data_IF_555499164737
#
_entry.id   IF_555499164737
#
_cell.length_a   1.000
_cell.length_b   1.000
_cell.length_c   1.000
_cell.angle_alpha   90.00
_cell.angle_beta   90.00
_cell.angle_gamma   90.00
#
_symmetry.space_group_name_H-M   'P 1'
#
loop_
_entity.id
_entity.type
_entity.pdbx_description
1 polymer ?
#
# COMPACT_ATOMS: atom_id res chain seq x y z
N UNK A 1 -32.80 -16.37 12.83
CA UNK A 1 -31.62 -16.57 12.26
C UNK A 1 -30.38 -16.26 12.33
N UNK A 2 -29.08 -16.76 13.23
CA UNK A 2 -28.41 -15.82 14.22
C UNK A 2 -27.18 -14.99 13.26
N UNK A 3 -27.57 -13.63 13.89
CA UNK A 3 -26.68 -12.68 13.98
C UNK A 3 -24.90 -12.87 14.18
N UNK A 4 -24.00 -13.49 13.20
CA UNK A 4 -22.55 -14.03 13.53
C UNK A 4 -21.84 -13.01 13.68
N UNK A 5 -21.39 -13.08 14.66
CA UNK A 5 -20.43 -12.02 15.20
C UNK A 5 -19.08 -11.83 14.61
N UNK A 6 -19.74 -11.23 13.27
CA UNK A 6 -18.50 -10.64 12.56
C UNK A 6 -17.84 -8.93 13.13
N UNK A 7 -16.89 -8.58 13.45
CA UNK A 7 -16.02 -7.25 14.06
C UNK A 7 -16.87 -6.15 12.44
N UNK A 8 -16.87 -5.19 12.64
CA UNK A 8 -17.21 -4.39 11.82
C UNK A 8 -16.25 -4.00 10.46
N UNK A 9 -16.61 -4.62 9.75
CA UNK A 9 -15.42 -4.34 8.72
C UNK A 9 -14.75 -2.92 7.70
N UNK A 10 -13.95 -2.58 8.20
CA UNK A 10 -13.28 -1.22 7.55
C UNK A 10 -14.23 -0.62 6.04
N UNK A 11 -14.83 0.54 6.05
CA UNK A 11 -15.56 0.94 4.85
C UNK A 11 -14.43 1.72 4.54
N UNK A 12 -14.72 2.84 3.25
CA UNK A 12 -14.48 3.46 2.30
C UNK A 12 -13.79 4.79 3.45
N UNK A 13 -12.89 5.45 3.55
CA UNK A 13 -12.57 6.52 3.85
C UNK A 13 -12.25 5.64 5.84
N UNK A 14 -11.85 4.93 6.08
CA UNK A 14 -11.78 4.22 7.65
C UNK A 14 -10.58 4.84 7.43
N UNK A 15 -10.12 5.10 8.49
CA UNK A 15 -8.95 6.24 9.15
C UNK A 15 -8.83 5.07 10.63
N UNK A 16 -7.28 4.67 11.00
CA UNK A 16 -7.21 4.34 12.92
C UNK A 16 -5.71 4.88 12.53
N UNK A 17 -5.99 5.97 13.18
CA UNK A 17 -4.71 6.73 13.20
C UNK A 17 -3.99 6.39 14.58
N UNK A 18 -2.36 6.19 14.69
CA UNK A 18 -1.64 6.20 15.92
C UNK A 18 -0.67 7.67 16.01
N UNK A 19 -1.29 8.06 17.55
CA UNK A 19 -0.10 9.42 17.52
C UNK A 19 1.27 9.47 16.70
N UNK A 20 1.55 8.47 16.56
CA UNK A 20 3.40 8.03 16.19
C UNK A 20 2.98 8.05 14.69
N UNK A 21 3.67 8.70 13.61
CA UNK A 21 3.32 8.62 12.38
C UNK A 21 4.84 7.40 11.83
N UNK A 22 5.01 6.38 12.12
CA UNK A 22 6.28 5.59 11.87
C UNK A 22 5.42 5.36 10.51
N UNK A 23 4.39 4.34 10.25
CA UNK A 23 3.83 3.56 9.37
C UNK A 23 2.26 3.82 8.79
N UNK A 24 1.99 3.97 7.63
CA UNK A 24 0.56 3.99 7.25
C UNK A 24 0.45 2.91 6.26
N UNK A 25 -0.66 1.80 6.61
CA UNK A 25 -1.47 0.69 5.76
C UNK A 25 -1.85 1.42 4.84
N UNK A 26 -2.04 1.56 3.87
CA UNK A 26 -2.81 2.08 2.54
C UNK A 26 -3.37 0.91 2.10
N UNK A 27 -5.07 0.71 2.11
CA UNK A 27 -6.09 -0.28 1.38
C UNK A 27 -6.20 0.32 0.30
N UNK A 28 -7.33 -0.14 -0.63
CA UNK A 28 -7.42 0.27 -1.74
C UNK A 28 -9.56 0.08 -1.02
N UNK A 29 -10.49 1.05 -1.77
CA UNK A 29 -11.68 0.97 -1.20
C UNK A 29 -12.14 -0.20 -1.10
N UNK A 30 -13.24 -0.36 -0.50
CA UNK A 30 -13.99 -1.63 -0.77
C UNK A 30 -14.97 -1.49 -1.36
N UNK A 31 -15.35 -2.55 -2.46
CA UNK A 31 -16.35 -3.01 -2.98
C UNK A 31 -17.08 -4.50 -2.09
N UNK A 32 -18.26 -4.51 -2.88
CA UNK A 32 -19.51 -5.67 -2.08
C UNK A 32 -17.90 -7.14 -1.97
N UNK A 33 -17.28 -7.19 -2.21
CA UNK A 33 -16.28 -8.45 -2.10
C UNK A 33 -14.98 -8.04 -1.58
N UNK A 34 -14.86 -6.36 -0.88
CA UNK A 34 -13.63 -6.41 -0.02
C UNK A 34 -13.62 -6.82 1.49
N UNK A 35 -12.98 -7.74 1.64
CA UNK A 35 -13.03 -8.56 2.97
C UNK A 35 -11.37 -7.56 3.14
N UNK A 36 -11.34 -7.41 4.86
CA UNK A 36 -9.94 -6.25 5.38
C UNK A 36 -8.83 -7.16 5.52
N UNK A 37 -9.40 -8.69 4.94
CA UNK A 37 -7.77 -9.64 5.05
C UNK A 37 -7.27 -9.42 3.33
N UNK A 38 -6.09 -8.99 3.68
CA UNK A 38 -5.22 -9.09 4.42
C UNK A 38 -4.68 -7.64 5.15
N UNK A 39 -5.20 -6.53 4.90
CA UNK A 39 -4.62 -5.08 5.50
C UNK A 39 -4.63 -5.28 6.99
N UNK A 40 -5.83 -6.17 7.73
CA UNK A 40 -5.91 -6.08 9.28
C UNK A 40 -4.46 -6.72 9.58
N UNK A 41 -4.77 -8.46 8.84
CA UNK A 41 -3.27 -8.76 9.36
C UNK A 41 -2.22 -8.18 9.55
N UNK A 42 -2.05 -7.67 8.20
CA UNK A 42 -0.65 -6.59 8.12
C UNK A 42 -0.22 -5.96 9.52
N UNK A 43 -1.37 -5.14 9.69
CA UNK A 43 -1.56 -3.83 10.65
C UNK A 43 -1.19 -4.49 11.88
N UNK A 44 -2.07 -5.83 12.22
CA UNK A 44 -1.67 -6.24 13.63
C UNK A 44 -0.37 -6.70 13.80
N UNK A 45 -0.03 -7.37 12.87
CA UNK A 45 1.22 -8.11 13.44
C UNK A 45 2.73 -6.79 12.88
N UNK A 46 2.08 -5.83 12.36
CA UNK A 46 3.25 -4.93 12.70
C UNK A 46 3.23 -4.59 13.99
N UNK A 47 1.65 -4.23 14.23
CA UNK A 47 1.76 -3.53 16.09
C UNK A 47 2.40 -4.42 17.09
N UNK A 48 2.23 -5.78 16.98
CA UNK A 48 2.69 -6.80 17.91
C UNK A 48 4.26 -6.67 17.50
N UNK A 49 4.89 -6.25 16.69
CA UNK A 49 5.85 -6.42 16.43
C UNK A 49 6.81 -5.07 16.81
N UNK A 50 5.92 -3.85 17.58
CA UNK A 50 6.27 -2.71 18.00
C UNK A 50 6.09 -1.83 17.24
N UNK A 51 5.84 -1.72 15.31
CA UNK A 51 5.99 -0.56 14.95
C UNK A 51 4.65 0.07 15.21
N UNK A 52 4.77 1.26 15.26
CA UNK A 52 3.11 1.88 15.26
C UNK A 52 2.87 2.53 13.83
N UNK A 53 1.87 1.81 13.55
CA UNK A 53 1.03 1.65 12.20
C UNK A 53 -0.30 2.14 12.02
N UNK A 54 -0.88 2.97 11.42
CA UNK A 54 -1.93 3.79 10.57
C UNK A 54 -2.10 3.47 9.77
N UNK A 55 -3.78 3.12 9.89
CA UNK A 55 -4.83 2.31 8.38
C UNK A 55 -5.49 3.35 7.76
N UNK A 56 -5.04 3.42 6.25
CA UNK A 56 -6.27 4.56 5.61
C UNK A 56 -6.69 3.80 4.58
N UNK A 57 -7.79 3.83 4.63
CA UNK A 57 -8.77 3.00 3.03
C UNK A 57 -9.16 4.26 2.32
N UNK A 58 -8.49 4.05 1.44
CA UNK A 58 -8.83 5.14 0.17
C UNK A 58 -10.15 5.14 -0.09
N UNK A 59 -10.84 6.53 -0.12
CA UNK A 59 -12.24 7.01 -0.76
C UNK A 59 -12.60 6.36 -2.45
N UNK A 60 -11.29 6.72 -3.15
CA UNK A 60 -11.36 6.81 -4.61
C UNK A 60 -10.37 5.31 -5.33
N UNK A 61 -10.40 4.39 -4.15
CA UNK A 61 -9.02 3.36 -4.26
C UNK A 61 -9.29 1.85 -5.51
N UNK A 62 -11.00 1.83 -5.98
CA UNK A 62 -11.11 1.17 -6.64
C UNK A 62 -10.90 1.05 -7.92
N UNK A 63 -10.98 0.27 -9.35
CA UNK A 63 -10.97 0.58 -10.45
C UNK A 63 -9.16 0.78 -11.03
N UNK A 64 -8.32 1.99 -12.11
CA UNK A 64 -7.41 2.26 -12.81
C UNK A 64 -7.08 3.31 -12.90
N UNK A 65 -6.19 4.39 -12.38
CA UNK A 65 -6.04 5.84 -12.73
C UNK A 65 -6.18 6.18 -14.37
N UNK A 66 -6.86 7.08 -14.69
CA UNK A 66 -6.50 7.38 -15.98
C UNK A 66 -5.76 7.16 -17.15
N UNK A 67 -4.75 7.06 -16.23
CA UNK A 67 -3.09 7.32 -17.21
C UNK A 67 -3.23 5.45 -17.39
N UNK A 68 -3.52 5.00 -16.92
CA UNK A 68 -2.98 3.93 -17.10
C UNK A 68 -3.68 3.43 -18.25
N UNK A 69 -3.03 2.39 -18.92
CA UNK A 69 -2.93 1.95 -20.72
C UNK A 69 -4.36 1.17 -21.19
N UNK A 70 -4.62 0.31 -19.37
CA UNK A 70 -6.38 -0.32 -19.79
C UNK A 70 -6.77 0.19 -18.71
N UNK A 71 -7.99 0.59 -19.31
CA UNK A 71 -9.16 1.08 -18.32
C UNK A 71 -10.08 0.34 -17.72
N UNK A 72 -10.63 0.22 -16.56
CA UNK A 72 -12.09 -0.18 -16.03
C UNK A 72 -13.16 0.47 -16.03
N UNK A 73 -14.35 -0.52 -15.24
CA UNK A 73 -15.54 0.33 -15.14
C UNK A 73 -15.90 1.12 -14.02
N UNK A 74 -14.30 1.23 -13.27
CA UNK A 74 -14.12 2.83 -12.32
C UNK A 74 -12.57 3.30 -12.55
N UNK A 75 -12.64 4.40 -12.36
CA UNK A 75 -11.48 4.95 -12.03
C UNK A 75 -10.94 5.31 -10.58
N UNK A 76 -9.58 4.69 -10.59
CA UNK A 76 -8.83 5.64 -9.26
C UNK A 76 -8.18 6.56 -8.78
N UNK A 77 -8.69 7.67 -7.81
CA UNK A 77 -8.27 8.57 -7.64
C UNK A 77 -7.69 8.56 -6.14
N UNK A 78 -6.82 9.48 -6.04
CA UNK A 78 -6.42 9.85 -4.54
C UNK A 78 -7.20 11.42 -3.96
N UNK A 79 -7.39 11.48 -3.21
CA UNK A 79 -7.63 13.07 -2.30
C UNK A 79 -6.35 13.70 -1.53
N UNK A 80 -7.10 15.16 -1.41
CA UNK A 80 -5.31 16.06 -1.26
C UNK A 80 -5.62 15.77 0.32
N UNK A 81 -6.45 15.18 0.67
CA UNK A 81 -6.53 15.05 2.37
C UNK A 81 -5.87 13.42 2.56
N UNK A 82 -5.78 12.22 1.98
CA UNK A 82 -5.12 11.28 1.74
C UNK A 82 -4.05 11.47 1.37
N UNK A 83 -3.65 12.24 0.48
CA UNK A 83 -2.21 12.55 0.34
C UNK A 83 -1.42 13.38 1.47
N UNK A 84 -1.89 14.07 2.36
CA UNK A 84 -1.53 14.93 3.14
C UNK A 84 -1.30 13.57 4.05
N UNK A 85 -1.87 12.69 4.23
CA UNK A 85 -2.21 11.68 5.52
C UNK A 85 -1.28 10.90 5.44
N UNK A 86 -1.06 10.34 4.20
CA UNK A 86 0.34 9.52 3.72
C UNK A 86 1.79 10.26 4.03
N UNK A 87 1.84 11.54 3.36
CA UNK A 87 2.52 12.37 3.58
C UNK A 87 3.29 13.04 4.78
N UNK A 88 2.60 12.47 6.18
CA UNK A 88 2.75 12.53 7.69
C UNK A 88 3.54 11.52 8.23
N UNK A 89 3.73 10.10 7.37
CA UNK A 89 4.35 9.13 7.95
C UNK A 89 5.40 8.71 7.19
N UNK A 90 6.88 7.95 7.79
CA UNK A 90 7.86 7.69 7.44
C UNK A 90 8.13 6.96 6.45
N UNK A 91 6.68 5.91 6.27
CA UNK A 91 6.89 4.89 5.72
C UNK A 91 5.41 4.23 5.18
N UNK A 92 4.90 3.80 4.04
CA UNK A 92 3.88 3.54 3.59
C UNK A 92 4.11 1.97 3.26
N UNK A 93 2.94 0.85 3.75
CA UNK A 93 2.65 0.19 2.95
C UNK A 93 1.51 -0.03 2.53
N UNK A 94 1.41 -0.23 1.01
CA UNK A 94 0.69 -0.18 -0.24
C UNK A 94 -0.02 -1.74 -0.14
N UNK A 95 -1.18 -1.93 0.04
CA UNK A 95 -1.45 -3.11 -0.36
C UNK A 95 -2.29 -2.94 -1.45
N UNK A 96 -2.00 -3.76 -2.57
CA UNK A 96 -2.66 -3.92 -3.98
C UNK A 96 -2.95 -5.35 -4.53
N UNK A 97 -3.51 -5.49 -5.74
CA UNK A 97 -4.68 -6.65 -6.07
C UNK A 97 -3.49 -7.31 -6.84
N UNK A 98 -3.87 -8.40 -8.10
CA UNK A 98 -3.44 -9.65 -8.67
C UNK A 98 -3.36 -9.11 -10.08
N UNK A 99 -3.31 -8.27 -10.60
CA UNK A 99 -3.24 -7.37 -11.93
C UNK A 99 -2.04 -6.91 -12.07
N UNK A 100 -1.06 -7.21 -12.90
CA UNK A 100 0.39 -6.46 -12.85
C UNK A 100 0.32 -4.75 -13.10
N UNK A 101 -0.31 -4.45 -13.90
CA UNK A 101 -0.38 -3.10 -14.74
C UNK A 101 -1.63 -2.91 -13.61
N UNK A 102 -2.61 -3.22 -13.02
CA UNK A 102 -3.40 -2.17 -11.92
C UNK A 102 -2.17 -1.47 -10.65
N UNK A 103 -1.09 -2.62 -10.43
CA UNK A 103 -0.40 -2.99 -9.31
C UNK A 103 0.48 -1.51 -9.42
N UNK A 104 1.03 -1.73 -10.99
CA UNK A 104 1.94 -0.52 -11.23
C UNK A 104 1.75 0.99 -11.24
N UNK A 105 0.71 0.65 -12.13
CA UNK A 105 -0.11 1.76 -12.29
C UNK A 105 -0.55 2.94 -11.24
N UNK A 106 -1.24 2.09 -9.97
CA UNK A 106 -1.95 2.48 -8.72
C UNK A 106 -0.84 2.69 -8.40
N UNK A 107 0.27 1.99 -8.04
CA UNK A 107 1.48 2.73 -7.37
C UNK A 107 1.55 3.88 -7.80
N UNK A 108 2.19 3.97 -8.77
CA UNK A 108 2.53 4.72 -9.64
C UNK A 108 1.65 5.87 -9.13
N UNK A 109 -0.07 6.37 -9.53
CA UNK A 109 -0.37 7.21 -8.58
C UNK A 109 -0.29 7.93 -7.87
N UNK A 110 -0.72 6.64 -6.64
CA UNK A 110 -0.35 7.12 -4.89
C UNK A 110 1.27 7.97 -4.85
N UNK A 111 2.20 7.43 -5.25
CA UNK A 111 3.43 7.85 -5.43
C UNK A 111 4.26 8.79 -5.96
N UNK A 112 3.14 9.41 -7.17
CA UNK A 112 3.16 10.60 -8.11
C UNK A 112 2.41 12.16 -7.03
N UNK A 113 2.56 11.34 -6.14
CA UNK A 113 1.60 12.73 -5.29
C UNK A 113 1.87 12.85 -3.59
N UNK A 114 2.67 11.29 -3.34
CA UNK A 114 3.58 11.45 -1.69
C UNK A 114 4.38 11.07 -1.65
N UNK A 115 5.59 11.98 -1.25
CA UNK A 115 6.96 11.96 -1.46
C UNK A 115 6.75 10.97 0.18
N UNK A 116 7.31 9.56 0.02
CA UNK A 116 7.33 8.17 0.74
C UNK A 116 7.87 7.23 0.35
N UNK A 117 9.05 6.88 0.95
CA UNK A 117 9.23 5.44 0.83
C UNK A 117 8.12 4.33 0.74
N UNK A 118 7.62 3.63 0.37
CA UNK A 118 6.98 2.30 -0.02
C UNK A 118 7.30 1.02 -0.14
N UNK A 119 6.64 0.07 0.47
CA UNK A 119 6.70 -0.93 0.89
C UNK A 119 5.57 -1.45 -0.25
N UNK A 120 5.53 -2.00 -1.49
CA UNK A 120 4.62 -2.71 -1.85
C UNK A 120 3.80 -4.03 -1.37
N UNK A 121 2.79 -4.10 -1.42
CA UNK A 121 2.00 -5.48 -0.70
C UNK A 121 1.44 -6.22 -2.00
N UNK A 122 1.39 -6.94 -2.38
CA UNK A 122 0.44 -7.61 -4.03
C UNK A 122 0.45 -9.19 -3.73
N UNK A 123 -0.54 -10.03 -5.12
CA UNK A 123 -0.87 -11.24 -5.28
C UNK A 123 0.49 -11.75 -6.22
N UNK A 124 0.31 -10.39 -7.25
CA UNK A 124 1.09 -10.69 -8.41
C UNK A 124 2.54 -10.60 -8.04
N UNK A 125 3.37 -11.22 -8.81
CA UNK A 125 4.86 -11.20 -9.05
C UNK A 125 5.49 -9.83 -9.35
N UNK A 126 6.10 -9.02 -9.33
CA UNK A 126 6.73 -7.60 -9.52
C UNK A 126 7.65 -7.50 -9.19
N UNK A 127 9.03 -7.08 -10.06
CA UNK A 127 9.88 -6.72 -9.20
C UNK A 127 10.18 -4.57 -9.68
N UNK A 128 11.28 -4.38 -9.47
CA UNK A 128 11.92 -2.82 -9.21
C UNK A 128 11.53 -2.33 -10.33
N UNK A 129 12.26 -2.67 -11.98
CA UNK A 129 11.75 -2.80 -13.09
C UNK A 129 10.80 -2.91 -13.63
N UNK A 130 9.82 -3.56 -13.00
CA UNK A 130 8.17 -3.45 -13.63
C UNK A 130 7.39 -1.74 -13.24
N UNK A 131 8.18 -1.73 -11.97
CA UNK A 131 7.68 -0.12 -11.42
C UNK A 131 8.68 1.16 -12.19
N UNK A 132 9.80 0.77 -12.52
CA UNK A 132 10.51 1.47 -13.44
C UNK A 132 10.18 1.90 -14.79
N UNK A 133 9.54 1.23 -14.72
CA UNK A 133 9.28 0.77 -16.35
C UNK A 133 7.99 1.55 -16.81
N UNK A 134 6.93 2.02 -16.12
CA UNK A 134 6.16 2.96 -15.92
C UNK A 134 6.24 4.20 -14.82
N UNK A 135 7.52 4.46 -14.64
CA UNK A 135 8.28 5.75 -14.25
C UNK A 135 8.47 6.19 -12.67
N UNK A 136 7.93 4.91 -12.11
CA UNK A 136 8.35 4.89 -10.36
C UNK A 136 9.32 5.10 -10.35
N UNK A 137 9.74 5.83 -9.11
CA UNK A 137 11.12 5.55 -8.59
C UNK A 137 11.31 4.57 -8.01
N UNK A 138 12.58 3.54 -7.86
CA UNK A 138 12.84 2.61 -6.94
C UNK A 138 14.01 2.79 -6.08
N UNK A 139 14.07 1.84 -5.19
CA UNK A 139 15.81 1.89 -4.65
C UNK A 139 16.76 1.21 -5.47
N UNK A 140 16.64 0.62 -6.20
CA UNK A 140 17.69 -0.66 -6.95
C UNK A 140 17.46 -0.03 -8.38
N UNK A 141 16.25 0.20 -9.37
CA UNK A 141 16.57 0.78 -10.59
C UNK A 141 15.66 2.29 -10.39
N UNK A 142 16.50 3.28 -10.77
CA UNK A 142 15.79 4.51 -11.08
C UNK A 142 15.15 4.78 -13.22
N UNK A 143 14.09 5.10 -13.06
CA UNK A 143 13.45 5.18 -14.32
C UNK A 143 13.71 6.37 -15.05
N UNK A 144 13.86 5.94 -16.36
CA UNK A 144 14.84 7.08 -17.07
C UNK A 144 14.13 8.36 -17.38
N UNK A 145 13.26 7.96 -17.19
CA UNK A 145 11.68 9.51 -16.71
C UNK A 145 10.99 9.25 -15.60
N UNK A 146 11.63 9.90 -14.80
CA UNK A 146 10.80 9.63 -13.22
C UNK A 146 9.26 10.41 -13.29
N UNK A 147 8.14 9.27 -12.78
CA UNK A 147 7.24 10.43 -12.32
C UNK A 147 6.38 10.70 -11.18
N UNK A 148 7.04 9.94 -10.70
CA UNK A 148 6.89 9.67 -8.86
C UNK A 148 7.57 10.79 -8.26
N UNK A 149 6.84 11.08 -7.13
CA UNK A 149 8.40 12.01 -6.18
C UNK A 149 8.29 10.82 -4.81
N UNK A 150 7.23 9.78 -4.16
CA UNK A 150 7.72 8.56 -3.90
C UNK A 150 8.63 7.84 -4.23
N UNK A 151 8.80 6.90 -3.21
CA UNK A 151 9.78 5.57 -4.39
C UNK A 151 9.30 4.45 -3.67
N UNK A 152 9.36 3.16 -4.54
CA UNK A 152 9.17 2.06 -4.84
C UNK A 152 10.60 1.60 -3.68
N UNK A 153 10.54 1.00 -1.89
CA UNK A 153 12.09 0.54 -1.79
C UNK A 153 12.25 -0.87 -1.73
N UNK A 154 10.61 -1.58 -1.33
CA UNK A 154 10.49 -2.65 -0.77
C UNK A 154 9.05 -3.99 -1.71
N UNK A 155 9.16 -4.89 -1.80
CA UNK A 155 8.16 -5.53 -2.37
C UNK A 155 7.79 -7.00 -2.01
N UNK A 156 6.33 -6.96 -1.34
CA UNK A 156 6.28 -8.46 -0.77
C UNK A 156 4.76 -8.97 -1.58
N UNK A 157 5.34 -9.58 -2.36
CA UNK A 157 4.47 -10.50 -3.71
C UNK A 157 3.34 -11.69 -3.23
N UNK A 158 2.80 -12.65 -3.77
CA UNK A 158 2.18 -13.78 -2.73
C UNK A 158 1.15 -13.50 -1.88
N UNK A 159 0.99 -11.87 -1.45
CA UNK A 159 -0.39 -11.68 -0.69
C UNK A 159 -1.91 -11.72 -1.10
N UNK A 160 -2.75 -12.55 -0.90
CA UNK A 160 -4.17 -12.42 -1.36
C UNK A 160 -4.66 -12.14 -0.58
N UNK A 161 -6.16 -11.51 -1.29
CA UNK A 161 -7.37 -10.66 -0.93
C UNK A 161 -7.87 -11.68 -0.36
N UNK A 162 -8.58 -11.10 0.50
CA UNK A 162 -9.93 -12.41 1.06
C UNK A 162 -9.39 -13.29 1.70
N UNK A 163 -8.18 -13.92 1.94
CA UNK A 163 -7.22 -14.72 2.71
C UNK A 163 -6.54 -14.50 3.63
N UNK A 164 -6.39 -15.70 4.33
CA UNK A 164 -5.49 -15.15 5.97
C UNK A 164 -3.85 -15.30 4.93
N UNK A 165 -3.12 -14.44 5.75
CA UNK A 165 -1.63 -14.08 5.14
C UNK A 165 -0.59 -15.02 5.63
N UNK A 166 -0.08 -15.90 5.15
CA UNK A 166 0.89 -17.13 5.28
C UNK A 166 1.87 -16.29 6.19
N UNK A 167 2.24 -16.95 7.38
CA UNK A 167 3.10 -16.62 8.32
C UNK A 167 4.68 -16.20 7.71
N UNK A 168 4.88 -16.83 6.75
CA UNK A 168 6.08 -16.29 6.01
C UNK A 168 6.26 -14.95 5.63
N UNK A 169 4.68 -14.93 4.98
CA UNK A 169 4.95 -13.82 4.14
C UNK A 169 4.23 -12.50 5.51
N UNK A 170 4.09 -12.71 6.35
CA UNK A 170 3.66 -11.60 7.67
C UNK A 170 5.19 -11.57 8.00
N UNK A 171 5.93 -12.55 8.56
CA UNK A 171 7.38 -12.32 8.69
C UNK A 171 8.15 -11.56 7.80
N UNK A 172 8.14 -11.72 6.79
CA UNK A 172 8.57 -11.15 5.31
C UNK A 172 8.00 -9.22 5.33
N UNK A 173 6.89 -9.89 5.67
CA UNK A 173 6.16 -7.89 5.63
C UNK A 173 7.05 -7.22 6.75
N UNK A 174 6.98 -7.58 8.06
CA UNK A 174 7.76 -7.00 9.04
C UNK A 174 9.00 -6.80 8.93
N UNK A 175 9.53 -8.01 8.10
CA UNK A 175 11.31 -7.71 8.09
C UNK A 175 11.52 -6.23 7.04
N UNK A 176 10.99 -6.24 6.21
CA UNK A 176 11.06 -5.46 4.53
C UNK A 176 10.54 -3.70 5.33
N UNK A 177 9.47 -3.78 6.27
CA UNK A 177 9.08 -2.59 6.87
C UNK A 177 10.17 -1.93 7.85
N UNK A 178 10.64 -2.96 8.33
CA UNK A 178 11.99 -2.18 9.49
C UNK A 178 12.67 -1.52 8.78
N UNK A 179 13.27 -2.45 7.76
CA UNK A 179 14.09 -2.05 6.78
C UNK A 179 13.74 -0.62 5.75
N UNK A 180 12.59 -0.60 5.10
CA UNK A 180 11.90 0.51 4.46
C UNK A 180 12.43 1.46 6.13
N UNK A 181 12.07 1.40 7.25
CA UNK A 181 11.89 2.89 8.75
C UNK A 181 13.54 3.10 8.41
N UNK A 182 14.51 2.04 8.65
CA UNK A 182 15.75 2.51 8.14
C UNK A 182 16.22 2.98 6.72
N UNK A 183 15.68 2.89 6.05
CA UNK A 183 15.90 3.47 5.18
C UNK A 183 15.49 5.17 5.12
N UNK A 184 14.12 5.27 5.39
CA UNK A 184 13.78 6.76 5.13
C UNK A 184 14.27 7.12 6.15
N UNK A 185 14.50 6.75 7.72
CA UNK A 185 15.31 8.26 8.49
C UNK A 185 17.08 8.19 8.49
N UNK A 186 17.49 7.27 7.03
CA UNK A 186 18.53 7.65 6.60
C UNK A 186 19.13 9.17 5.82
N UNK A 187 17.63 9.13 5.11
CA UNK A 187 16.90 10.02 3.99
C UNK A 187 16.89 11.49 4.30
N UNK A 188 16.60 11.63 5.54
CA UNK A 188 16.27 12.62 6.13
C UNK A 188 17.76 12.95 7.07
N UNK A 189 18.46 12.32 6.77
CA UNK A 189 19.79 13.09 7.91
C UNK A 189 20.72 13.55 6.80
#
# INVERSE_FOLDING_TARGET
>A
MGMGKGGSLAQRGTIAETEITEVVAVAMSPGSRHITKPVCEITYALREAGIHTSVLVLNAGSGVPAEAPVQTGATMGIEPEEIERINRHEVAVIHLGNVKQHIVWKARLILKHCDVPAVIVCQTPVDFEDFAEVGCRTRIVEPPEPETVGEVVEIVTGVIRGETVPSDKINEIVRKVRRALRYARRRSR
#
